data_IF_804898286452
#
_entry.id   IF_804898286452
#
_cell.length_a   1.000
_cell.length_b   1.000
_cell.length_c   1.000
_cell.angle_alpha   90.00
_cell.angle_beta   90.00
_cell.angle_gamma   90.00
#
_symmetry.space_group_name_H-M   'P 1'
#
loop_
_entity.id
_entity.type
_entity.pdbx_description
1 polymer ?
#
# COMPACT_ATOMS: atom_id res chain seq x y z
N UNK A 1 1.45 7.03 2.76
CA UNK A 1 -0.17 7.13 3.20
C UNK A 1 -0.28 8.80 3.17
N UNK A 2 -1.10 9.47 2.21
CA UNK A 2 -1.47 10.21 2.04
C UNK A 2 -2.12 11.14 3.83
N UNK A 3 -3.57 10.11 4.09
CA UNK A 3 -3.59 10.43 5.48
C UNK A 3 -2.88 10.54 6.35
N UNK A 4 -1.77 9.96 6.65
CA UNK A 4 -1.07 10.30 8.14
C UNK A 4 -0.14 11.03 7.67
N UNK A 5 0.68 11.50 6.10
CA UNK A 5 1.83 12.31 5.95
C UNK A 5 3.18 12.09 6.96
N UNK A 6 3.37 10.96 6.92
CA UNK A 6 4.69 10.08 8.09
C UNK A 6 5.59 10.28 7.16
N UNK A 7 6.06 10.35 5.76
CA UNK A 7 7.07 10.20 4.61
C UNK A 7 6.15 11.18 3.57
N UNK A 8 7.34 11.75 2.60
CA UNK A 8 7.07 12.00 1.32
C UNK A 8 6.45 10.41 0.02
N UNK A 9 5.50 11.36 -0.40
CA UNK A 9 5.36 10.01 -1.28
C UNK A 9 5.37 10.73 -2.90
N UNK A 10 5.94 10.28 -4.16
CA UNK A 10 6.40 10.60 -4.71
C UNK A 10 5.11 10.32 -6.26
N UNK A 11 4.56 8.70 -6.11
CA UNK A 11 3.63 8.30 -6.63
C UNK A 11 1.94 8.51 -6.43
N UNK A 12 1.67 8.42 -8.24
CA UNK A 12 0.09 8.83 -7.86
C UNK A 12 -0.66 7.67 -7.93
N UNK A 13 -1.34 7.00 -7.41
CA UNK A 13 -2.38 6.04 -7.61
C UNK A 13 -3.62 5.57 -6.96
N UNK A 14 -4.36 5.78 -8.62
CA UNK A 14 -5.95 5.59 -8.39
C UNK A 14 -6.24 5.17 -8.57
N UNK A 15 -7.46 4.22 -8.29
CA UNK A 15 -8.11 2.76 -7.99
C UNK A 15 -9.39 3.31 -8.75
N UNK A 16 -10.57 2.09 -9.13
CA UNK A 16 -11.53 1.72 -9.75
C UNK A 16 -11.81 0.49 -9.61
N UNK A 17 -13.23 0.16 -9.04
CA UNK A 17 -14.08 -1.42 -8.75
C UNK A 17 -14.65 -1.83 -10.48
N UNK A 18 -14.83 -0.61 -11.55
CA UNK A 18 -15.00 -0.75 -13.02
C UNK A 18 -14.01 -0.60 -13.73
N UNK A 19 -14.06 -1.51 -14.91
CA UNK A 19 -12.71 -1.47 -15.92
C UNK A 19 -12.46 -0.37 -16.43
N UNK A 20 -11.27 -0.13 -16.89
CA UNK A 20 -10.63 1.13 -17.29
C UNK A 20 -11.29 1.39 -18.84
N UNK A 21 -11.53 2.85 -18.75
CA UNK A 21 -12.61 3.11 -20.20
C UNK A 21 -11.21 3.48 -21.22
N UNK A 22 -12.12 2.64 -22.19
CA UNK A 22 -11.30 2.61 -23.47
C UNK A 22 -10.17 4.14 -24.18
N UNK A 23 -11.73 4.88 -23.70
CA UNK A 23 -10.88 6.87 -23.76
C UNK A 23 -9.84 7.18 -23.11
N UNK A 24 -9.55 6.62 -21.57
CA UNK A 24 -8.76 6.65 -20.77
C UNK A 24 -7.19 7.29 -21.29
N UNK A 25 -6.78 6.71 -21.97
CA UNK A 25 -5.23 6.86 -22.67
C UNK A 25 -5.45 8.39 -23.24
N UNK A 26 -6.42 8.57 -23.74
CA UNK A 26 -7.01 9.67 -25.20
C UNK A 26 -6.59 10.70 -23.62
N UNK A 27 -7.85 10.45 -23.06
CA UNK A 27 -8.08 11.77 -21.69
C UNK A 27 -6.87 11.95 -21.49
N UNK A 28 -5.96 10.95 -20.88
CA UNK A 28 -4.61 11.40 -19.84
C UNK A 28 -3.43 12.08 -21.09
N UNK A 29 -3.40 11.62 -22.51
CA UNK A 29 -2.34 12.26 -23.38
C UNK A 29 -2.96 13.81 -22.97
N UNK A 30 -4.55 13.96 -23.05
CA UNK A 30 -5.30 15.40 -23.56
C UNK A 30 -4.56 16.56 -21.94
N UNK A 31 -5.11 15.83 -21.07
CA UNK A 31 -4.80 16.13 -19.41
C UNK A 31 -3.29 16.62 -19.32
N UNK A 32 -2.27 15.72 -19.50
CA UNK A 32 -1.03 15.95 -19.43
C UNK A 32 -0.27 16.26 -20.53
N UNK A 33 -0.34 16.66 -21.57
CA UNK A 33 0.20 15.94 -22.62
C UNK A 33 0.71 15.66 -23.29
N UNK A 34 1.19 15.68 -24.84
CA UNK A 34 1.32 14.48 -25.33
C UNK A 34 2.98 14.14 -25.19
N UNK A 35 3.04 14.51 -24.42
CA UNK A 35 4.94 14.29 -23.70
C UNK A 35 5.34 13.48 -22.80
N UNK A 36 4.06 12.75 -22.33
CA UNK A 36 4.00 11.58 -21.33
C UNK A 36 5.05 10.09 -21.44
N UNK A 37 5.57 10.06 -21.02
CA UNK A 37 5.89 8.40 -21.41
C UNK A 37 4.67 7.42 -20.47
N UNK A 38 4.50 6.28 -21.43
CA UNK A 38 3.89 5.20 -21.15
C UNK A 38 4.40 4.69 -20.84
N UNK A 39 4.36 3.50 -19.19
CA UNK A 39 5.25 2.62 -18.47
C UNK A 39 4.59 1.19 -18.35
N UNK A 40 3.27 1.18 -18.40
CA UNK A 40 2.47 0.24 -18.02
C UNK A 40 1.16 0.55 -19.31
N UNK A 41 0.55 -0.35 -20.21
CA UNK A 41 -0.50 -0.16 -21.04
C UNK A 41 -1.39 -1.71 -20.96
N UNK A 42 -1.84 -1.67 -19.78
CA UNK A 42 -2.82 -3.10 -19.88
C UNK A 42 -4.25 -2.61 -19.38
N UNK A 43 -4.97 -3.59 -20.34
CA UNK A 43 -6.96 -3.09 -20.00
C UNK A 43 -7.17 -3.28 -18.53
N UNK A 44 -6.46 -3.47 -17.40
CA UNK A 44 -6.73 -3.62 -16.30
C UNK A 44 -5.27 -2.79 -15.23
N UNK A 45 -4.38 -1.39 -16.23
CA UNK A 45 -3.38 -0.64 -15.75
C UNK A 45 -3.38 0.09 -16.40
N UNK A 46 -3.00 1.50 -16.61
CA UNK A 46 -2.59 2.27 -17.04
C UNK A 46 -1.33 3.11 -16.28
N UNK A 47 -0.10 3.02 -16.78
CA UNK A 47 0.99 4.01 -16.01
C UNK A 47 1.49 4.66 -16.50
N UNK A 48 1.71 5.88 -16.58
CA UNK A 48 2.47 7.28 -17.27
C UNK A 48 3.76 7.63 -16.24
N UNK A 49 4.16 8.48 -16.90
CA UNK A 49 5.35 9.43 -16.24
C UNK A 49 5.09 10.45 -16.85
N UNK A 50 5.15 11.88 -15.87
CA UNK A 50 4.36 12.90 -16.63
C UNK A 50 5.93 13.84 -16.84
N UNK A 51 5.79 15.00 -17.62
CA UNK A 51 7.29 15.48 -18.32
C UNK A 51 7.93 16.32 -16.88
N UNK A 52 7.38 16.20 -15.42
CA UNK A 52 8.48 16.55 -14.59
C UNK A 52 8.22 15.13 -13.92
N UNK A 53 8.40 14.19 -14.26
CA UNK A 53 8.79 13.05 -13.66
C UNK A 53 7.62 12.23 -12.69
N UNK A 54 6.87 12.68 -12.22
CA UNK A 54 5.24 12.38 -12.02
C UNK A 54 5.15 10.75 -12.32
N UNK A 55 4.82 9.57 -11.65
CA UNK A 55 4.47 8.76 -11.97
C UNK A 55 2.92 8.35 -11.28
N UNK A 56 1.85 8.26 -12.70
CA UNK A 56 0.37 8.26 -12.65
C UNK A 56 -0.19 6.89 -13.05
N UNK A 57 -0.87 6.04 -11.88
CA UNK A 57 -1.26 4.80 -12.64
C UNK A 57 -3.20 5.14 -12.37
N UNK A 58 -3.58 4.22 -13.13
CA UNK A 58 -5.05 4.49 -12.54
C UNK A 58 -4.63 2.73 -13.07
N UNK A 59 -5.43 2.10 -11.79
CA UNK A 59 -5.27 0.72 -11.66
C UNK A 59 -7.10 -0.05 -11.20
N UNK A 60 -7.51 -0.65 -12.33
CA UNK A 60 -8.68 -1.55 -11.91
C UNK A 60 -8.45 -2.13 -10.58
N UNK A 61 -9.29 -1.96 -9.71
CA UNK A 61 -9.14 -2.93 -8.36
C UNK A 61 -10.40 -3.46 -8.09
N UNK A 62 -10.76 -4.65 -8.69
CA UNK A 62 -11.96 -5.42 -8.32
C UNK A 62 -12.40 -5.83 -7.05
N UNK A 63 -11.79 -5.19 -5.77
CA UNK A 63 -11.89 -5.78 -4.69
C UNK A 63 -13.02 -5.03 -3.88
N UNK A 64 -13.90 -5.43 -3.18
CA UNK A 64 -14.79 -4.11 -2.47
C UNK A 64 -14.18 -3.31 -1.52
N UNK A 65 -14.87 -2.06 -0.79
CA UNK A 65 -14.13 -1.09 0.05
C UNK A 65 -14.70 -1.51 1.04
N UNK A 66 -13.49 -1.55 1.90
CA UNK A 66 -13.76 -1.77 3.73
C UNK A 66 -14.87 -0.53 4.47
N UNK A 67 -14.80 0.40 4.06
CA UNK A 67 -15.70 1.38 4.36
C UNK A 67 -15.61 2.56 3.12
N UNK A 68 -16.34 3.49 3.31
CA UNK A 68 -17.04 4.64 2.34
C UNK A 68 -15.44 5.04 2.18
N UNK A 69 -15.05 5.61 0.49
CA UNK A 69 -13.97 6.93 0.46
C UNK A 69 -14.29 7.87 1.23
N UNK A 70 -12.93 8.49 2.17
CA UNK A 70 -13.04 9.89 2.44
C UNK A 70 -13.16 10.91 1.02
N UNK A 71 -14.46 11.61 1.04
CA UNK A 71 -14.49 12.63 0.19
C UNK A 71 -13.93 13.67 0.35
N UNK A 72 -13.06 14.64 -0.62
CA UNK A 72 -12.31 15.59 -0.68
C UNK A 72 -13.24 16.16 -1.83
N UNK A 73 -12.27 17.91 -1.99
CA UNK A 73 -13.38 18.78 -3.05
C UNK A 73 -12.78 18.18 -4.56
N UNK A 74 -11.57 17.14 -4.70
CA UNK A 74 -10.96 16.75 -5.86
C UNK A 74 -11.01 15.43 -5.81
N UNK A 75 -10.58 14.62 -5.23
CA UNK A 75 -11.12 13.43 -5.76
C UNK A 75 -10.98 12.39 -3.92
N UNK A 76 -11.86 11.16 -4.00
CA UNK A 76 -12.14 10.52 -2.72
C UNK A 76 -10.60 9.63 -2.17
N UNK A 77 -10.37 9.77 -1.28
CA UNK A 77 -9.79 8.95 -0.87
C UNK A 77 -9.92 7.55 0.15
N UNK A 78 -8.91 6.29 -0.26
CA UNK A 78 -9.46 5.22 0.61
C UNK A 78 -9.65 5.58 2.22
N UNK A 79 -10.81 4.98 2.42
CA UNK A 79 -11.04 4.85 3.93
C UNK A 79 -8.96 4.34 4.55
N UNK A 80 -8.74 4.67 5.85
CA UNK A 80 -7.44 3.88 6.30
C UNK A 80 -7.38 2.64 6.63
N UNK A 81 -8.69 1.67 6.67
CA UNK A 81 -9.44 0.42 6.85
C UNK A 81 -8.84 -0.16 5.49
N UNK A 82 -8.63 0.72 4.28
CA UNK A 82 -8.57 -0.19 3.18
C UNK A 82 -7.13 -0.03 2.59
N UNK A 83 -6.35 0.99 2.95
CA UNK A 83 -4.76 1.15 2.80
C UNK A 83 -4.13 -0.08 3.53
N UNK A 84 -4.52 0.00 5.03
CA UNK A 84 -4.09 -1.04 5.91
C UNK A 84 -4.03 -2.12 5.43
N UNK A 85 -5.34 -2.76 4.53
CA UNK A 85 -5.44 -4.22 4.16
C UNK A 85 -4.96 -4.12 2.62
N UNK A 86 -5.04 -3.00 1.83
CA UNK A 86 -3.41 -3.39 0.47
C UNK A 86 -2.44 -3.47 0.94
N UNK A 87 -2.26 -2.53 1.89
CA UNK A 87 -0.55 -2.59 2.45
C UNK A 87 0.14 -4.42 2.68
N UNK A 88 -0.94 -5.01 3.50
CA UNK A 88 -1.10 -6.12 4.06
C UNK A 88 -0.88 -6.95 2.42
N UNK A 89 -1.94 -6.94 1.71
CA UNK A 89 -1.65 -7.56 0.89
C UNK A 89 -0.60 -7.44 -0.53
N UNK A 90 -0.36 -6.38 -0.54
CA UNK A 90 0.93 -6.24 -1.25
C UNK A 90 2.56 -6.62 -1.13
N UNK A 91 2.57 -6.33 0.79
CA UNK A 91 4.06 -7.07 0.93
C UNK A 91 4.14 -8.50 0.80
N UNK A 92 2.73 -9.34 0.52
CA UNK A 92 2.61 -10.86 0.21
C UNK A 92 2.99 -10.98 -0.92
N UNK A 93 2.91 -10.42 -2.05
CA UNK A 93 3.03 -10.78 -3.54
C UNK A 93 4.05 -9.96 -3.88
N UNK A 94 4.27 -8.85 -3.64
CA UNK A 94 5.57 -7.63 -4.23
C UNK A 94 6.08 -6.53 -3.32
N UNK A 95 6.86 -7.07 -2.45
CA UNK A 95 7.50 -6.59 -1.38
C UNK A 95 7.97 -5.19 -2.14
N UNK A 96 7.99 -3.94 -1.13
CA UNK A 96 8.52 -2.86 -1.54
C UNK A 96 9.34 -2.10 -0.26
N UNK A 97 10.04 -1.41 0.18
CA UNK A 97 11.18 -1.19 1.47
C UNK A 97 9.75 -0.07 1.83
N UNK A 98 9.11 0.44 1.24
CA UNK A 98 7.90 1.73 1.45
C UNK A 98 6.77 1.05 1.92
N UNK A 99 6.67 -0.55 1.54
CA UNK A 99 5.21 -0.62 2.23
C UNK A 99 5.42 -1.12 3.61
N UNK A 100 6.89 -1.54 4.14
CA UNK A 100 7.27 -2.15 5.38
C UNK A 100 6.87 -0.73 6.39
N UNK A 101 7.39 0.51 5.83
CA UNK A 101 7.14 1.47 6.49
C UNK A 101 6.09 2.01 6.94
N UNK A 102 5.06 1.49 5.70
CA UNK A 102 3.74 2.16 6.03
C UNK A 102 3.25 1.35 7.06
N UNK A 103 3.76 0.25 6.89
CA UNK A 103 3.00 -0.76 7.82
C UNK A 103 3.65 -0.95 9.21
N UNK A 104 4.86 -0.35 9.27
CA UNK A 104 5.51 0.22 10.91
C UNK A 104 5.01 1.17 11.20
N UNK A 105 4.42 2.17 10.35
CA UNK A 105 3.98 3.26 11.14
C UNK A 105 2.46 3.27 11.72
N UNK A 106 1.89 2.61 11.00
CA UNK A 106 0.43 2.15 11.35
C UNK A 106 0.23 1.32 12.71
N UNK A 107 1.85 0.55 12.84
CA UNK A 107 1.76 -0.51 13.84
C UNK A 107 2.21 0.44 15.13
N UNK A 108 3.15 1.49 15.02
CA UNK A 108 4.11 2.07 15.87
C UNK A 108 3.26 3.08 16.46
N UNK A 109 2.51 4.14 15.47
CA UNK A 109 1.54 5.04 16.09
C UNK A 109 0.42 4.29 16.45
N UNK A 110 -0.13 2.94 17.34
CA UNK A 110 -1.03 2.48 17.37
C UNK A 110 -2.27 2.47 16.31
N UNK A 111 -2.35 3.12 15.54
CA UNK A 111 -3.66 2.77 14.57
C UNK A 111 -4.18 1.45 14.25
N UNK A 112 -3.30 0.40 14.60
CA UNK A 112 -3.78 -1.18 13.95
C UNK A 112 -2.80 -1.86 14.99
N UNK A 113 -3.69 -3.12 15.26
CA UNK A 113 -2.60 -4.24 15.56
C UNK A 113 -2.50 -4.84 14.95
N UNK A 114 -1.81 -6.02 14.50
CA UNK A 114 -1.47 -7.25 13.28
C UNK A 114 -2.60 -8.19 13.13
N UNK A 115 -3.24 -8.31 14.22
CA UNK A 115 -4.79 -9.00 14.46
C UNK A 115 -5.53 -8.72 13.30
N UNK A 116 -5.90 -6.87 13.84
CA UNK A 116 -6.77 -6.02 12.72
C UNK A 116 -6.50 -6.05 11.69
N UNK A 117 -4.97 -5.78 11.41
CA UNK A 117 -4.56 -5.29 9.86
C UNK A 117 -4.87 -6.95 8.75
N UNK A 118 -4.83 -8.08 9.40
CA UNK A 118 -5.10 -9.62 8.96
C UNK A 118 -6.51 -9.44 9.15
N UNK A 119 -7.31 -9.19 9.97
CA UNK A 119 -9.24 -9.21 9.68
C UNK A 119 -9.40 -8.37 8.51
N UNK A 120 -8.82 -7.01 8.50
CA UNK A 120 -9.10 -6.46 7.45
C UNK A 120 -8.62 -6.90 5.98
N UNK A 121 -7.53 -7.30 5.81
CA UNK A 121 -6.97 -8.22 4.49
C UNK A 121 -8.07 -9.40 3.85
N UNK A 122 -8.21 -9.98 4.92
CA UNK A 122 -9.29 -11.18 4.97
C UNK A 122 -10.60 -11.07 4.48
N UNK A 123 -10.92 -9.89 5.02
CA UNK A 123 -12.52 -9.24 4.66
C UNK A 123 -12.34 -8.92 2.99
N UNK A 124 -11.38 -8.13 2.90
CA UNK A 124 -11.44 -7.53 1.79
C UNK A 124 -10.40 -8.30 0.21
N UNK A 125 -9.95 -9.15 0.43
CA UNK A 125 -8.88 -10.02 -0.22
C UNK A 125 -9.59 -11.83 0.17
N UNK A 126 -10.72 -11.84 -0.22
CA UNK A 126 -11.47 -13.05 0.58
C UNK A 126 -10.86 -14.29 -0.52
N UNK A 127 -10.33 -15.14 0.06
CA UNK A 127 -9.59 -16.27 -0.66
C UNK A 127 -8.53 -16.57 -1.21
N UNK A 128 -7.40 -15.10 -1.31
CA UNK A 128 -6.58 -14.26 -1.79
C UNK A 128 -5.71 -13.93 -0.83
N UNK A 129 -5.63 -13.43 0.39
CA UNK A 129 -5.26 -12.96 1.41
C UNK A 129 -4.48 -14.15 1.69
N UNK A 130 -3.48 -14.77 2.37
CA UNK A 130 -2.74 -15.60 3.05
C UNK A 130 -1.76 -14.82 4.61
N UNK A 131 -2.56 -14.93 5.82
CA UNK A 131 -2.23 -14.56 7.11
C UNK A 131 -0.97 -15.00 7.42
N UNK A 132 -0.52 -16.44 7.19
CA UNK A 132 1.45 -16.65 7.25
C UNK A 132 1.85 -16.52 6.54
N UNK A 133 2.04 -16.08 4.91
CA UNK A 133 2.38 -15.69 4.25
C UNK A 133 2.74 -14.29 4.72
N UNK A 134 1.78 -13.32 5.11
CA UNK A 134 2.13 -11.86 5.33
C UNK A 134 2.77 -12.00 6.49
N UNK A 135 2.87 -12.76 7.21
CA UNK A 135 3.33 -12.56 8.94
C UNK A 135 5.09 -12.99 8.53
N UNK A 136 5.45 -14.04 7.80
CA UNK A 136 6.64 -14.45 7.26
C UNK A 136 7.27 -13.26 6.75
N UNK A 137 6.28 -12.72 5.24
CA UNK A 137 7.16 -11.57 4.70
C UNK A 137 7.24 -10.28 5.82
N UNK A 138 6.29 -10.20 6.67
CA UNK A 138 6.79 -9.06 7.49
C UNK A 138 8.03 -9.01 8.24
N UNK A 139 8.74 -10.21 8.47
CA UNK A 139 9.86 -10.28 9.18
C UNK A 139 11.11 -10.52 8.13
N UNK A 140 10.66 -11.21 6.77
CA UNK A 140 11.94 -11.54 6.13
C UNK A 140 11.99 -10.17 5.09
N UNK A 141 13.25 -9.82 4.95
CA UNK A 141 14.07 -8.47 4.64
C UNK A 141 15.15 -8.84 3.32
N UNK A 142 15.66 -9.91 3.43
CA UNK A 142 17.13 -10.29 2.64
C UNK A 142 16.51 -9.90 1.25
N UNK A 143 15.58 -10.00 0.48
CA UNK A 143 15.08 -10.08 -0.59
C UNK A 143 14.84 -8.35 -1.11
N UNK A 144 14.89 -7.58 -0.11
CA UNK A 144 14.00 -6.38 -0.32
C UNK A 144 15.06 -5.04 0.16
N UNK A 145 15.10 -4.65 -1.58
CA UNK A 145 15.90 -3.01 -1.68
C UNK A 145 15.52 -2.11 -0.63
N UNK A 146 16.52 -1.97 0.31
CA UNK A 146 16.01 -0.51 0.65
C UNK A 146 16.30 0.38 0.29
N UNK A 147 15.45 1.68 0.23
CA UNK A 147 15.38 2.78 -0.04
C UNK A 147 15.71 3.99 0.70
N UNK A 148 15.81 5.34 0.48
CA UNK A 148 15.76 6.25 1.11
C UNK A 148 14.76 6.67 1.50
N UNK A 149 13.95 6.88 2.78
CA UNK A 149 12.84 7.13 3.44
C UNK A 149 12.81 9.17 3.93
N UNK A 150 12.60 9.63 2.97
CA UNK A 150 12.35 11.14 3.70
C UNK A 150 10.70 11.23 4.72
N UNK A 151 11.24 10.88 5.99
CA UNK A 151 10.40 11.18 6.78
C UNK A 151 9.96 12.57 7.07
N UNK A 152 8.78 12.80 7.69
CA UNK A 152 8.00 14.12 7.40
C UNK A 152 7.45 14.51 8.96
N UNK A 153 7.51 13.54 10.15
CA UNK A 153 7.48 13.86 11.52
C UNK A 153 8.69 13.15 11.95
N UNK A 154 8.67 12.05 12.48
CA UNK A 154 9.43 11.59 13.23
C UNK A 154 10.36 10.36 12.36
N UNK A 155 11.54 10.43 12.06
CA UNK A 155 12.62 9.97 11.82
C UNK A 155 13.18 8.14 12.32
N UNK A 156 13.40 7.43 11.58
CA UNK A 156 13.32 6.31 12.13
C UNK A 156 14.61 5.26 10.94
N UNK A 157 15.88 4.77 11.91
CA UNK A 157 16.26 3.57 10.88
C UNK A 157 15.84 2.30 10.26
N UNK A 158 16.51 1.99 9.46
CA UNK A 158 16.01 0.57 8.81
C UNK A 158 16.35 -0.42 10.28
N UNK A 159 17.28 -0.58 10.92
CA UNK A 159 17.02 -1.12 11.63
C UNK A 159 15.85 -1.44 12.81
N UNK A 160 15.48 -0.18 13.35
CA UNK A 160 14.63 -0.01 14.39
C UNK A 160 13.26 -0.42 13.55
N UNK A 161 12.83 -0.01 12.27
CA UNK A 161 11.84 -0.57 11.83
C UNK A 161 11.88 -2.06 11.49
N UNK A 162 12.74 -3.18 10.97
CA UNK A 162 12.77 -4.25 11.02
C UNK A 162 12.66 -5.02 12.77
N UNK A 163 13.64 -4.65 13.37
CA UNK A 163 13.23 -4.81 14.50
C UNK A 163 11.79 -4.57 15.34
N UNK A 164 11.67 -3.65 15.21
CA UNK A 164 9.71 -3.29 15.97
C UNK A 164 8.90 -4.35 14.90
N UNK A 165 9.22 -4.78 13.41
CA UNK A 165 8.20 -5.38 12.76
C UNK A 165 7.96 -7.03 13.14
N UNK A 166 9.33 -6.96 13.60
CA UNK A 166 9.95 -8.54 14.66
C UNK A 166 8.88 -8.98 15.54
N UNK A 167 9.21 -7.85 16.45
CA UNK A 167 8.96 -8.14 17.75
C UNK A 167 7.92 -7.93 17.79
N UNK A 168 7.02 -7.29 16.76
CA UNK A 168 5.14 -7.17 17.19
C UNK A 168 4.76 -8.67 16.44
N UNK A 169 5.32 -9.13 15.44
CA UNK A 169 5.46 -10.37 14.82
C UNK A 169 5.05 -11.39 16.09
N UNK A 170 6.20 -11.59 16.68
CA UNK A 170 6.64 -12.42 17.73
C UNK A 170 5.62 -12.17 18.75
N UNK A 171 4.63 -10.89 19.41
CA UNK A 171 4.31 -10.83 19.89
C UNK A 171 2.64 -11.41 19.35
N UNK A 172 2.29 -11.30 18.38
CA UNK A 172 1.01 -11.84 17.64
C UNK A 172 0.91 -13.19 18.09
N UNK A 173 2.52 -13.89 17.52
CA UNK A 173 2.49 -15.62 17.45
C UNK A 173 2.46 -15.90 18.72
N UNK A 174 2.87 -15.41 20.04
CA UNK A 174 2.62 -15.39 21.47
C UNK A 174 1.13 -15.95 21.76
N UNK A 175 0.06 -14.94 21.20
CA UNK A 175 -1.39 -14.80 21.59
C UNK A 175 -1.94 -15.99 20.87
N UNK A 176 -1.58 -16.46 19.57
CA UNK A 176 -2.46 -17.22 18.88
C UNK A 176 -1.69 -18.65 18.64
N UNK A 177 -0.68 -18.93 19.02
CA UNK A 177 0.04 -20.22 19.35
C UNK A 177 -0.57 -20.82 20.76
N UNK A 178 -1.11 -21.82 21.08
CA UNK A 178 -1.12 -22.56 22.18
C UNK A 178 0.08 -22.49 22.75
N UNK A 179 -0.29 -22.06 24.59
CA UNK A 179 1.32 -22.30 25.31
C UNK A 179 1.70 -23.63 25.42
N UNK A 180 2.50 -24.47 24.74
CA UNK A 180 3.05 -26.01 24.67
C UNK A 180 3.10 -26.02 26.31
#
# INVERSE_FOLDING_TARGET
MLHIGHRRSYDFDSFTQKKLPKTLRHQVRKLFGSSIITEVDEEWMLTVRTKTGVEVSFVEHPYPLLQDPIKTPSISLFHMDDLAANKANVIGRRPAWRDYVDLFILLKWNFYSIGQIIRLAEKKFTGEFNPKLFLQQLTYFDDIKIVETQFLKESYTDEEIKAFLGSQVDAYLATVLPQK
#
